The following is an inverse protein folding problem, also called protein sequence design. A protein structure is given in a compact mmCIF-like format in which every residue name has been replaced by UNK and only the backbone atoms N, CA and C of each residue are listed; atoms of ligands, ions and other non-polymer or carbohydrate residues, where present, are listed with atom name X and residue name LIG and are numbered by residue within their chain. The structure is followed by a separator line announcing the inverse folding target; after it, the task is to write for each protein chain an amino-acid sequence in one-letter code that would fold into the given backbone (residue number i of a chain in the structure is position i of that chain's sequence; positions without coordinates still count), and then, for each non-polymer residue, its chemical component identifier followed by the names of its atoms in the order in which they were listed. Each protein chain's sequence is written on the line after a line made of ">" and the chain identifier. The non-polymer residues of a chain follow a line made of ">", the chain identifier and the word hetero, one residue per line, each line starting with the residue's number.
data_IF_426200004466
#
_entry.id   IF_426200004466
#
_cell.length_a   1.000
_cell.length_b   1.000
_cell.length_c   1.000
_cell.angle_alpha   90.00
_cell.angle_beta   90.00
_cell.angle_gamma   90.00
#
_symmetry.space_group_name_H-M   'P 1'
#
loop_
_entity.id
_entity.type
_entity.pdbx_description
1 polymer ?
#
# COMPACT_ATOMS: atom_id res chain seq x y z
N UNK A 1 -22.34 -1.99 -26.10
CA UNK A 1 -21.12 -0.50 -26.55
C UNK A 1 -20.33 -0.71 -26.36
N UNK A 2 -19.81 -1.83 -25.92
CA UNK A 2 -17.92 -1.60 -25.62
C UNK A 2 -17.39 -2.01 -26.46
N UNK A 3 -17.40 -1.94 -27.76
CA UNK A 3 -16.84 -2.28 -28.63
C UNK A 3 -16.38 -1.65 -30.06
N UNK A 4 -17.00 0.01 -29.97
CA UNK A 4 -16.86 1.06 -30.21
C UNK A 4 -15.43 1.81 -30.13
N UNK A 5 -15.73 1.74 -28.36
CA UNK A 5 -14.80 2.41 -27.61
C UNK A 5 -13.27 1.50 -27.85
N UNK A 6 -13.41 0.73 -27.79
CA UNK A 6 -12.14 -0.16 -28.38
C UNK A 6 -11.67 -0.06 -29.30
N UNK A 7 -12.43 0.08 -30.53
CA UNK A 7 -11.96 0.23 -31.68
C UNK A 7 -11.29 1.89 -32.13
N UNK A 8 -12.16 2.44 -31.71
CA UNK A 8 -11.47 4.43 -31.43
C UNK A 8 -10.20 4.00 -31.01
N UNK A 9 -10.07 3.77 -29.89
CA UNK A 9 -8.79 3.67 -29.04
C UNK A 9 -7.53 3.04 -30.10
N UNK A 10 -7.86 1.59 -30.68
CA UNK A 10 -7.06 1.45 -31.53
C UNK A 10 -6.18 2.12 -32.67
N UNK A 11 -7.48 2.75 -33.25
CA UNK A 11 -7.41 3.32 -33.98
C UNK A 11 -6.20 5.02 -34.01
N UNK A 12 -6.69 5.94 -32.78
CA UNK A 12 -6.19 6.13 -31.97
C UNK A 12 -4.63 6.09 -32.01
N UNK A 13 -4.33 4.84 -31.46
CA UNK A 13 -3.15 4.39 -30.99
C UNK A 13 -2.13 4.58 -32.20
N UNK A 14 -2.65 4.00 -33.03
CA UNK A 14 -2.39 3.81 -34.63
C UNK A 14 -1.87 4.82 -35.28
N UNK A 15 -2.38 6.26 -35.06
CA UNK A 15 -2.11 7.85 -35.26
C UNK A 15 -0.82 8.67 -33.99
N UNK A 16 -0.66 7.54 -32.85
CA UNK A 16 0.47 8.02 -32.19
C UNK A 16 -0.16 9.15 -31.45
N UNK A 17 -1.50 9.17 -31.26
CA UNK A 17 -2.09 9.79 -30.78
C UNK A 17 -2.69 9.91 -29.11
N UNK A 18 -1.85 8.78 -28.89
CA UNK A 18 -2.74 7.87 -27.33
C UNK A 18 -1.93 6.70 -27.85
N UNK A 19 -0.95 6.45 -26.82
CA UNK A 19 -0.10 5.64 -26.33
C UNK A 19 -0.90 4.65 -24.89
N UNK A 20 -0.65 3.74 -24.99
CA UNK A 20 -0.85 2.39 -24.24
C UNK A 20 -0.12 1.43 -23.38
N UNK A 21 0.29 1.62 -22.91
CA UNK A 21 1.25 0.65 -21.83
C UNK A 21 0.92 -0.18 -20.70
N UNK A 22 1.16 -1.40 -20.87
CA UNK A 22 1.42 -2.07 -18.90
C UNK A 22 2.02 -1.60 -18.82
N UNK A 23 1.98 -1.17 -17.41
CA UNK A 23 3.45 -0.67 -16.37
C UNK A 23 3.32 -1.67 -15.05
N UNK A 24 4.79 -2.68 -15.18
CA UNK A 24 4.66 -3.00 -13.82
C UNK A 24 5.41 -2.64 -12.73
N UNK A 25 3.89 -2.21 -11.73
CA UNK A 25 4.39 -1.41 -10.26
C UNK A 25 4.75 -2.39 -9.23
N UNK A 26 5.92 -2.10 -8.71
CA UNK A 26 6.32 -3.23 -7.65
C UNK A 26 7.51 -1.97 -6.73
N UNK A 27 6.42 -1.43 -5.80
CA UNK A 27 6.72 -0.57 -4.62
C UNK A 27 7.16 -0.95 -3.27
N UNK A 28 8.56 -0.67 -2.49
CA UNK A 28 8.97 -1.73 -2.15
C UNK A 28 7.80 -1.72 -0.75
N UNK A 29 7.65 -2.81 -0.17
CA UNK A 29 6.61 -3.22 0.67
C UNK A 29 5.23 -3.34 0.28
N UNK A 30 5.24 -3.30 -0.95
CA UNK A 30 3.63 -3.39 -1.32
C UNK A 30 3.64 -4.41 -2.69
N UNK A 31 2.31 -4.97 -2.67
CA UNK A 31 1.85 -6.11 -3.56
C UNK A 31 2.56 -5.80 -5.13
N UNK A 32 2.93 -6.65 -6.18
CA UNK A 32 3.06 -6.01 -7.18
C UNK A 32 1.75 -5.96 -8.40
N UNK A 33 2.08 -4.72 -8.81
CA UNK A 33 1.09 -5.01 -9.96
C UNK A 33 0.82 -4.17 -11.32
N UNK A 34 0.36 -4.71 -12.00
CA UNK A 34 0.38 -4.01 -13.04
C UNK A 34 -1.19 -2.76 -13.40
N UNK A 35 -0.41 -1.73 -14.08
CA UNK A 35 -1.67 -0.77 -14.29
C UNK A 35 -1.04 -0.56 -15.43
N UNK A 36 -2.56 -0.18 -16.22
CA UNK A 36 -2.37 0.16 -17.41
C UNK A 36 -2.69 1.53 -17.60
N UNK A 37 -1.63 2.23 -18.21
CA UNK A 37 -1.19 3.71 -18.81
C UNK A 37 -1.52 4.27 -19.82
N UNK A 38 -2.50 5.29 -20.12
CA UNK A 38 -3.49 5.63 -21.35
C UNK A 38 -2.65 7.05 -20.96
N UNK A 39 -1.83 7.23 -22.04
CA UNK A 39 -1.25 9.17 -22.45
C UNK A 39 -1.58 9.35 -23.68
N UNK A 40 -1.70 10.47 -23.31
CA UNK A 40 -1.48 11.40 -24.87
C UNK A 40 -0.67 12.92 -24.72
N UNK A 41 -0.16 13.35 -25.49
CA UNK A 41 0.41 14.99 -25.56
C UNK A 41 -0.99 15.45 -25.29
N UNK A 42 -0.89 16.60 -24.79
CA UNK A 42 -1.61 17.61 -24.49
C UNK A 42 -1.71 18.62 -25.78
N UNK A 43 -2.68 19.11 -26.70
CA UNK A 43 -3.12 19.06 -27.60
C UNK A 43 -2.28 21.18 -27.48
N UNK A 44 -2.77 21.65 -26.21
CA UNK A 44 -2.85 23.12 -26.07
C UNK A 44 -1.12 23.21 -25.51
N UNK A 45 -0.43 22.42 -24.82
CA UNK A 45 0.75 22.41 -24.21
C UNK A 45 1.81 21.23 -24.51
N UNK A 46 2.69 21.61 -25.81
CA UNK A 46 3.60 20.47 -25.45
C UNK A 46 4.67 20.05 -25.05
N UNK A 47 4.42 20.46 -23.99
CA UNK A 47 5.35 19.77 -22.20
C UNK A 47 4.71 18.79 -21.42
N UNK A 48 2.86 19.03 -21.59
CA UNK A 48 2.49 18.10 -21.06
C UNK A 48 1.35 17.03 -21.61
N UNK A 49 1.02 16.54 -20.49
CA UNK A 49 0.79 14.75 -21.31
C UNK A 49 -0.44 15.04 -20.22
N UNK A 50 -1.86 14.16 -21.26
CA UNK A 50 -3.00 13.75 -20.29
C UNK A 50 -2.60 12.26 -20.38
N UNK A 51 -2.73 11.92 -18.94
CA UNK A 51 -2.35 10.75 -18.73
C UNK A 51 -3.54 9.83 -17.76
N UNK A 52 -4.01 8.78 -18.17
CA UNK A 52 -5.40 7.99 -17.50
C UNK A 52 -4.89 6.40 -16.76
N UNK A 53 -4.73 6.22 -15.75
CA UNK A 53 -3.94 5.39 -15.08
C UNK A 53 -5.31 4.36 -14.44
N UNK A 54 -5.21 3.20 -14.90
CA UNK A 54 -6.39 2.25 -14.24
C UNK A 54 -5.92 0.97 -13.93
N UNK A 55 -6.18 0.02 -13.32
CA UNK A 55 -5.29 -1.43 -12.80
C UNK A 55 -5.53 -2.41 -14.28
N UNK A 56 -4.79 -2.84 -14.34
CA UNK A 56 -5.01 -4.26 -15.64
C UNK A 56 -5.84 -4.92 -14.84
N UNK A 57 -6.34 -5.46 -13.92
CA UNK A 57 -7.22 -6.19 -13.10
C UNK A 57 -8.07 -5.80 -12.20
N UNK A 58 -8.95 -5.87 -12.54
CA UNK A 58 -10.63 -5.59 -11.32
C UNK A 58 -10.64 -6.31 -10.35
N UNK A 59 -9.67 -7.45 -9.61
CA UNK A 59 -9.39 -8.19 -8.68
C UNK A 59 -9.15 -6.98 -7.46
N UNK A 60 -10.04 -7.01 -6.13
CA UNK A 60 -9.77 -6.42 -5.46
C UNK A 60 -8.26 -7.23 -4.95
N UNK A 61 -7.78 -5.91 -4.72
CA UNK A 61 -5.95 -5.92 -3.61
C UNK A 61 -5.43 -6.93 -2.64
N UNK A 62 -5.27 -8.29 -2.77
CA UNK A 62 -5.41 -8.73 -1.58
C UNK A 62 -4.90 -7.66 -0.01
N UNK A 63 -5.44 -7.75 0.72
CA UNK A 63 -4.99 -6.94 1.66
C UNK A 63 -3.74 -7.09 2.24
N UNK A 64 -3.05 -5.53 2.56
CA UNK A 64 -1.95 -5.59 2.38
C UNK A 64 -1.87 -6.29 4.02
N UNK A 65 -0.65 -7.51 3.76
CA UNK A 65 -0.08 -7.97 4.83
C UNK A 65 0.02 -7.26 6.08
N UNK A 66 -0.50 -7.73 7.51
CA UNK A 66 -0.85 -7.05 8.58
C UNK A 66 1.10 -6.08 8.50
N UNK A 67 1.48 -5.21 8.49
CA UNK A 67 2.52 -4.66 8.84
C UNK A 67 3.18 -5.19 10.22
N UNK A 68 4.48 -5.80 10.76
CA UNK A 68 4.73 -6.73 11.71
C UNK A 68 6.09 -5.66 11.93
N UNK A 69 5.81 -5.41 12.95
CA UNK A 69 6.74 -4.49 14.05
C UNK A 69 7.92 -5.68 14.97
N UNK A 70 9.05 -5.12 14.86
CA UNK A 70 9.99 -5.23 16.19
C UNK A 70 9.90 -4.73 17.36
N UNK A 71 10.00 -5.29 18.71
CA UNK A 71 9.50 -4.78 19.75
C UNK A 71 10.30 -3.47 19.72
N UNK A 72 11.73 -2.84 19.00
CA UNK A 72 11.89 -2.02 19.42
C UNK A 72 11.35 -0.40 18.62
N UNK A 73 10.68 -1.09 17.44
CA UNK A 73 9.54 0.13 16.32
C UNK A 73 8.83 0.41 17.39
N UNK A 74 7.98 -0.43 17.74
CA UNK A 74 6.66 -0.60 18.69
C UNK A 74 7.29 0.37 20.23
N UNK A 75 8.03 0.19 20.44
CA UNK A 75 8.53 1.04 21.70
C UNK A 75 9.00 2.54 20.81
N UNK A 76 9.20 2.48 20.15
CA UNK A 76 9.61 4.21 19.75
C UNK A 76 7.85 4.68 19.19
N UNK A 77 7.30 4.00 18.53
CA UNK A 77 5.86 4.39 18.08
C UNK A 77 5.32 4.76 19.49
N UNK A 78 5.00 3.79 20.62
CA UNK A 78 4.26 4.09 21.67
C UNK A 78 5.17 4.99 22.87
N UNK A 79 6.66 5.74 22.17
CA UNK A 79 7.13 6.46 23.17
C UNK A 79 7.06 6.03 24.62
N UNK A 80 7.54 4.46 24.81
CA UNK A 80 7.82 4.02 25.90
C UNK A 80 8.82 2.75 25.53
N UNK A 81 9.53 2.53 27.25
CA UNK A 81 10.81 1.47 26.82
C UNK A 81 10.46 0.16 26.28
N UNK A 82 11.32 -0.20 25.46
CA UNK A 82 11.38 -1.67 24.70
C UNK A 82 11.15 -2.77 25.66
N UNK A 83 11.46 -2.90 27.11
CA UNK A 83 11.30 -3.57 27.95
C UNK A 83 10.16 -3.72 28.42
N UNK A 84 9.21 -2.60 28.33
CA UNK A 84 7.49 -2.29 28.63
C UNK A 84 6.77 -2.96 27.46
N UNK A 85 7.07 -2.66 26.25
CA UNK A 85 6.22 -3.36 25.16
C UNK A 85 6.47 -5.04 25.36
N UNK A 86 7.89 -5.56 25.73
CA UNK A 86 8.00 -6.75 25.91
C UNK A 86 6.73 -7.31 26.81
N UNK A 87 6.55 -6.78 28.11
CA UNK A 87 5.92 -6.78 29.25
C UNK A 87 4.57 -6.95 28.80
N UNK A 88 4.29 -5.87 27.86
CA UNK A 88 2.48 -5.89 27.51
C UNK A 88 2.00 -7.15 26.28
N UNK A 89 3.24 -7.52 25.43
CA UNK A 89 3.34 -8.55 24.37
C UNK A 89 3.03 -9.90 25.18
N UNK A 90 3.52 -9.60 26.55
CA UNK A 90 3.93 -11.59 27.70
C UNK A 90 2.51 -11.55 28.43
N UNK A 91 1.58 -9.96 28.82
CA UNK A 91 0.84 -9.66 29.48
C UNK A 91 -0.47 -9.98 28.30
N UNK A 92 -0.41 -10.07 26.85
CA UNK A 92 -1.50 -10.41 25.98
C UNK A 92 -2.05 -9.26 25.92
N UNK A 93 -1.89 -8.24 25.70
CA UNK A 93 -2.54 -6.68 25.48
C UNK A 93 -2.34 -6.27 24.32
N UNK A 94 -1.43 -7.39 23.20
CA UNK A 94 -1.57 -7.56 21.78
C UNK A 94 -1.94 -8.24 21.09
N UNK A 95 -3.15 -8.45 19.87
CA UNK A 95 -3.56 -9.56 19.61
C UNK A 95 -2.50 -10.15 18.75
N UNK A 96 -2.60 -11.03 18.04
CA UNK A 96 -1.47 -11.10 16.34
C UNK A 96 -0.32 -11.45 16.79
N UNK A 97 0.20 -11.43 17.93
CA UNK A 97 1.83 -11.28 17.96
C UNK A 97 2.31 -12.50 17.31
N UNK A 98 3.13 -12.25 16.56
CA UNK A 98 4.20 -13.62 15.98
C UNK A 98 5.69 -13.95 16.48
N UNK A 99 6.05 -14.93 16.72
CA UNK A 99 7.20 -14.81 17.07
C UNK A 99 8.12 -15.61 15.54
N UNK A 100 9.22 -15.00 15.38
CA UNK A 100 10.05 -15.90 14.41
C UNK A 100 10.78 -17.14 15.19
N UNK A 101 11.23 -17.49 13.91
CA UNK A 101 11.92 -18.99 14.19
C UNK A 101 12.90 -19.13 15.33
N UNK A 102 14.02 -17.66 15.27
CA UNK A 102 14.70 -17.07 16.56
C UNK A 102 13.96 -16.94 18.03
N UNK A 103 12.76 -16.70 17.83
CA UNK A 103 12.16 -16.22 18.97
C UNK A 103 12.01 -14.95 19.15
N UNK A 104 12.31 -14.13 17.83
CA UNK A 104 11.70 -12.63 18.44
C UNK A 104 10.30 -12.47 18.06
N UNK A 105 10.01 -11.57 18.48
CA UNK A 105 8.82 -10.77 18.44
C UNK A 105 8.15 -10.06 17.51
N UNK A 106 6.91 -10.39 16.79
CA UNK A 106 6.79 -9.61 15.68
C UNK A 106 5.22 -8.80 16.50
N UNK A 107 5.04 -7.84 16.34
CA UNK A 107 3.64 -7.13 16.54
C UNK A 107 3.16 -6.48 16.04
N UNK A 108 1.79 -6.48 15.10
CA UNK A 108 1.30 -6.18 14.10
C UNK A 108 1.00 -4.42 14.33
N UNK A 109 1.24 -3.45 13.30
CA UNK A 109 1.32 -2.57 13.28
C UNK A 109 -0.21 -1.75 13.67
N UNK A 110 -1.02 -2.24 13.44
CA UNK A 110 -2.66 -1.86 13.70
C UNK A 110 -2.82 -1.88 15.31
N UNK A 111 -2.09 -2.59 15.69
CA UNK A 111 -2.37 -2.93 17.51
C UNK A 111 -1.38 -2.13 18.08
N UNK A 112 -0.59 -1.50 17.55
CA UNK A 112 0.46 -0.51 18.50
C UNK A 112 -0.53 0.55 18.38
N UNK A 113 -1.05 0.94 16.96
CA UNK A 113 -1.76 2.10 17.08
C UNK A 113 -3.34 2.03 17.24
N UNK A 114 -3.75 1.17 17.86
CA UNK A 114 -5.01 0.70 19.06
C UNK A 114 -4.66 1.19 20.04
N UNK A 115 -3.50 0.48 20.74
CA UNK A 115 -2.89 1.13 22.12
C UNK A 115 -2.76 2.24 21.97
N UNK A 116 -1.74 3.10 21.24
CA UNK A 116 -1.53 4.44 21.59
C UNK A 116 -2.48 5.16 21.21
N UNK A 117 -3.85 5.19 20.54
CA UNK A 117 -4.83 5.84 20.46
C UNK A 117 -5.10 5.78 21.96
N UNK A 118 -5.32 4.45 22.68
CA UNK A 118 -5.93 4.31 24.05
C UNK A 118 -5.11 4.88 25.32
N UNK A 119 -3.48 5.19 25.17
CA UNK A 119 -3.17 6.02 25.66
C UNK A 119 -3.20 7.33 25.90
N UNK A 120 -3.54 8.02 24.79
CA UNK A 120 -3.83 9.06 24.64
C UNK A 120 -5.30 9.65 24.59
N UNK A 121 -6.22 9.11 24.30
CA UNK A 121 -7.05 9.21 24.77
C UNK A 121 -7.50 9.38 26.32
N UNK A 122 -6.81 8.37 26.90
CA UNK A 122 -6.88 7.99 28.68
C UNK A 122 -5.90 9.70 28.92
N UNK A 123 -5.52 10.06 28.53
CA UNK A 123 -4.47 11.26 28.95
C UNK A 123 -5.34 12.53 28.65
N UNK A 124 -6.44 12.59 28.43
CA UNK A 124 -7.89 13.88 27.72
C UNK A 124 -8.15 14.22 29.05
#
# INVERSE_FOLDING_TARGET
>A
MVTHARKLREQLAEFGLVHVETVRFRPHGLVDRRLIVEYAPDPEDARSVLMRVRPASNEPLPEAEPQMLTTQQAADRLNVSRPYVARLVDDGEFEGVERTQSGHRRIPAAEVERLHQEMRSARR
#
